data_IF_628510286391
#
_entry.id   IF_628510286391
#
_cell.length_a   1.000
_cell.length_b   1.000
_cell.length_c   1.000
_cell.angle_alpha   90.00
_cell.angle_beta   90.00
_cell.angle_gamma   90.00
#
_symmetry.space_group_name_H-M   'P 1'
#
loop_
_entity.id
_entity.type
_entity.pdbx_description
1 polymer ?
#
# COMPACT_ATOMS: atom_id res chain seq x y z
N UNK A 1 -12.79 -5.31 16.04
CA UNK A 1 -11.18 -4.99 16.18
C UNK A 1 -11.42 -5.63 14.55
N UNK A 2 -11.30 -4.54 13.29
CA UNK A 2 -11.48 -4.73 11.60
C UNK A 2 -10.84 -3.43 11.36
N UNK A 3 -10.55 -2.55 11.68
CA UNK A 3 -10.12 -1.51 11.06
C UNK A 3 -8.66 -1.44 10.01
N UNK A 4 -7.76 -2.18 10.60
CA UNK A 4 -6.21 -2.19 10.04
C UNK A 4 -6.42 -3.08 8.81
N UNK A 5 -7.37 -4.59 8.76
CA UNK A 5 -7.48 -4.94 7.14
C UNK A 5 -8.40 -4.23 6.49
N UNK A 6 -9.20 -3.72 7.20
CA UNK A 6 -10.49 -2.78 6.12
C UNK A 6 -9.78 -2.12 5.40
N UNK A 7 -8.02 -1.29 5.97
CA UNK A 7 -7.53 -0.16 5.17
C UNK A 7 -6.44 -0.90 4.24
N UNK A 8 -6.08 -1.85 4.65
CA UNK A 8 -4.95 -2.48 4.17
C UNK A 8 -5.58 -2.75 2.47
N UNK A 9 -6.81 -2.96 2.63
CA UNK A 9 -7.44 -3.76 1.46
C UNK A 9 -7.46 -2.43 0.68
N UNK A 10 -7.87 -0.81 0.82
CA UNK A 10 -8.80 -0.14 0.11
C UNK A 10 -6.69 0.74 -0.18
N UNK A 11 -6.21 0.40 0.58
CA UNK A 11 -4.53 0.90 0.08
C UNK A 11 -3.99 -0.40 -0.97
N UNK A 12 -4.09 -1.32 -1.26
CA UNK A 12 -3.25 -2.11 -1.60
C UNK A 12 -4.41 -1.51 -3.18
N UNK A 13 -5.54 -1.75 -3.31
CA UNK A 13 -6.35 -0.81 -4.34
C UNK A 13 -5.75 0.35 -4.93
N UNK A 14 -5.42 1.22 -4.12
CA UNK A 14 -4.96 2.40 -4.45
C UNK A 14 -3.49 2.07 -5.24
N UNK A 15 -2.80 1.16 -4.78
CA UNK A 15 -1.50 0.48 -5.29
C UNK A 15 -1.70 0.38 -6.55
N UNK A 16 -2.24 -0.75 -6.37
CA UNK A 16 -3.12 -1.31 -7.66
C UNK A 16 -3.34 -0.16 -9.32
N UNK A 17 -4.05 0.94 -8.65
CA UNK A 17 -4.75 1.75 -9.77
C UNK A 17 -3.12 2.18 -9.64
N UNK A 18 -2.43 3.10 -8.98
CA UNK A 18 -1.42 4.27 -9.71
C UNK A 18 -0.31 3.40 -10.43
N UNK A 19 -0.60 2.05 -10.42
CA UNK A 19 1.22 1.56 -11.18
C UNK A 19 0.09 0.74 -12.51
N UNK A 20 -1.46 0.36 -12.57
CA UNK A 20 -2.02 -0.31 -13.68
C UNK A 20 -1.42 -1.48 -13.73
N UNK A 21 -1.00 -2.48 -12.73
CA UNK A 21 -0.92 -3.69 -13.00
C UNK A 21 -0.91 -4.80 -12.20
N UNK A 22 -1.43 -5.67 -12.44
CA UNK A 22 -1.40 -6.95 -11.47
C UNK A 22 -0.37 -6.78 -9.99
N UNK A 23 -0.78 -6.94 -9.36
CA UNK A 23 -0.05 -7.22 -7.76
C UNK A 23 -0.12 -8.62 -7.39
N UNK A 24 0.70 -9.22 -6.77
CA UNK A 24 0.69 -9.96 -6.13
C UNK A 24 1.05 -10.01 -4.39
N UNK A 25 0.30 -10.23 -3.45
CA UNK A 25 0.26 -9.71 -2.15
C UNK A 25 0.38 -10.70 -0.90
N UNK A 26 1.36 -10.44 -0.41
CA UNK A 26 1.27 -11.65 0.75
C UNK A 26 0.68 -11.31 2.07
N UNK A 27 -0.57 -12.07 2.66
CA UNK A 27 -1.25 -11.42 3.71
C UNK A 27 -0.46 -11.38 4.73
N UNK A 28 0.00 -12.89 5.16
CA UNK A 28 0.65 -12.87 6.27
C UNK A 28 2.04 -11.96 6.55
N UNK A 29 2.81 -11.55 5.39
CA UNK A 29 3.79 -10.51 5.99
C UNK A 29 3.61 -9.30 4.99
N UNK A 30 2.70 -9.07 4.44
CA UNK A 30 2.25 -7.77 4.63
C UNK A 30 2.74 -6.88 3.19
N UNK A 31 3.77 -7.60 2.46
CA UNK A 31 4.28 -7.66 1.33
C UNK A 31 4.06 -7.83 -0.18
N UNK A 32 4.67 -6.87 -1.07
CA UNK A 32 4.13 -7.47 -2.76
C UNK A 32 5.03 -8.38 -2.80
N UNK A 33 4.97 -9.59 -3.14
CA UNK A 33 6.02 -10.88 -3.58
C UNK A 33 6.57 -9.87 -5.25
N UNK A 34 8.26 -10.55 -4.67
CA UNK A 34 9.30 -10.14 -6.11
C UNK A 34 8.62 -8.57 -6.47
N UNK A 35 8.24 -7.59 -5.81
CA UNK A 35 8.25 -6.71 -6.49
C UNK A 35 8.22 -5.46 -5.30
N UNK A 36 9.85 -5.21 -5.27
CA UNK A 36 9.87 -3.62 -4.76
C UNK A 36 9.43 -2.76 -4.60
N UNK A 37 9.20 -2.19 -5.97
CA UNK A 37 8.31 -0.84 -6.21
C UNK A 37 7.07 -0.84 -5.92
N UNK A 38 6.45 -1.94 -5.84
CA UNK A 38 5.31 -1.58 -5.13
C UNK A 38 5.65 -1.63 -3.49
N UNK A 39 6.31 -2.03 -2.70
CA UNK A 39 6.44 -2.51 -1.36
C UNK A 39 7.39 -0.93 -0.72
N UNK A 40 7.73 -0.18 -1.90
CA UNK A 40 7.93 1.25 -1.43
C UNK A 40 6.97 2.09 -1.10
N UNK A 41 5.57 2.01 -2.00
CA UNK A 41 4.15 2.26 -1.43
C UNK A 41 3.30 1.51 -0.48
N UNK A 42 3.61 1.13 0.01
CA UNK A 42 3.38 0.56 1.67
C UNK A 42 3.86 1.21 2.90
N UNK A 43 5.40 1.87 2.72
CA UNK A 43 5.20 2.90 3.28
C UNK A 43 5.69 4.78 3.04
N UNK A 44 4.57 4.91 2.64
CA UNK A 44 4.42 6.50 1.86
C UNK A 44 4.88 7.73 3.33
N UNK A 45 5.83 8.07 3.12
CA UNK A 45 5.89 9.31 4.12
C UNK A 45 4.76 10.04 4.18
N UNK A 46 4.58 10.79 5.40
CA UNK A 46 3.58 11.76 5.51
C UNK A 46 3.36 12.90 4.62
N UNK A 47 2.24 13.32 4.36
CA UNK A 47 2.73 14.62 3.42
C UNK A 47 3.25 15.78 4.45
N UNK A 48 3.73 16.62 4.11
CA UNK A 48 5.23 17.65 4.72
C UNK A 48 3.74 18.64 5.64
N UNK A 49 4.44 18.83 6.58
CA UNK A 49 3.38 19.72 7.36
C UNK A 49 2.38 20.84 6.68
N UNK A 50 1.60 21.51 7.09
CA UNK A 50 0.38 22.27 6.40
C UNK A 50 1.42 23.75 6.97
N UNK A 51 1.53 24.89 6.31
CA UNK A 51 1.94 26.30 6.55
C UNK A 51 0.92 27.06 5.98
N UNK A 52 1.20 28.51 7.03
CA UNK A 52 0.55 29.31 6.48
C UNK A 52 0.89 30.64 6.11
#
# INVERSE_FOLDING_TARGET
MNGFRSATLVNLGIIAVRLGRTLNFDPDKLEFIDDEGSNLLIKQPMRAPWTI
#
